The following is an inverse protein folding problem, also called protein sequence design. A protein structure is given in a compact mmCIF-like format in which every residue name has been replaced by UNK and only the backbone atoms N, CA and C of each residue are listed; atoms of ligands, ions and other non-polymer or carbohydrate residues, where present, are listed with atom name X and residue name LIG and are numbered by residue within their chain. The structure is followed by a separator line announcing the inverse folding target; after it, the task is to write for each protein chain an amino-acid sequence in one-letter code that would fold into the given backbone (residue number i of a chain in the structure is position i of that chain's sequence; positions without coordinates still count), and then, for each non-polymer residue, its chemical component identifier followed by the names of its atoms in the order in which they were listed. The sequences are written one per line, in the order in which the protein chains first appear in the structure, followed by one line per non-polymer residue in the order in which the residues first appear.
data_IF_233341013369
#
_entry.id   IF_233341013369
#
_cell.length_a   1.000
_cell.length_b   1.000
_cell.length_c   1.000
_cell.angle_alpha   90.00
_cell.angle_beta   90.00
_cell.angle_gamma   90.00
#
_symmetry.space_group_name_H-M   'P 1'
#
loop_
_entity.id
_entity.type
_entity.pdbx_description
1 polymer ?
#
# COMPACT_ATOMS: atom_id res chain seq x y z
N UNK A 1 -18.76 30.96 19.08
CA UNK A 1 -18.03 29.75 19.29
C UNK A 1 -17.01 29.37 18.57
N UNK A 2 -16.06 28.72 19.79
CA UNK A 2 -14.59 28.53 19.09
C UNK A 2 -14.75 27.12 18.13
N UNK A 3 -14.03 26.50 17.05
CA UNK A 3 -14.03 24.81 16.31
C UNK A 3 -13.30 24.75 17.32
N UNK A 4 -13.82 23.37 17.99
CA UNK A 4 -13.02 22.32 18.48
C UNK A 4 -12.95 21.33 17.60
N UNK A 5 -13.54 20.60 16.48
CA UNK A 5 -13.29 19.71 15.51
C UNK A 5 -13.45 20.38 14.52
N UNK A 6 -12.28 20.02 13.17
CA UNK A 6 -12.98 20.47 12.01
C UNK A 6 -12.73 19.42 11.16
N UNK A 7 -13.20 19.01 10.29
CA UNK A 7 -13.55 17.57 9.57
C UNK A 7 -13.10 18.89 7.59
N UNK A 8 -12.01 18.19 7.00
CA UNK A 8 -11.60 18.41 5.93
C UNK A 8 -12.06 17.67 4.41
N UNK A 9 -12.70 18.11 3.80
CA UNK A 9 -12.28 16.66 2.33
C UNK A 9 -11.02 17.93 1.29
N UNK A 10 -10.61 16.60 1.22
CA UNK A 10 -9.32 17.05 0.83
C UNK A 10 -9.68 17.03 -1.07
N UNK A 11 -9.38 18.23 -2.03
CA UNK A 11 -8.81 17.72 -2.96
C UNK A 11 -8.23 18.19 -3.94
N UNK A 12 -8.05 18.28 -5.06
CA UNK A 12 -6.62 18.77 -5.66
C UNK A 12 -6.49 20.67 -5.56
N UNK A 13 -7.56 21.52 -6.16
CA UNK A 13 -7.62 22.85 -5.67
C UNK A 13 -8.17 23.57 -4.90
N UNK A 14 -9.77 22.89 -4.40
CA UNK A 14 -10.66 23.52 -3.33
C UNK A 14 -10.82 22.36 -2.66
N UNK A 15 -11.23 22.04 -1.32
CA UNK A 15 -11.53 21.75 0.00
C UNK A 15 -12.69 22.33 0.52
N UNK A 16 -13.27 21.43 1.18
CA UNK A 16 -14.25 21.54 1.83
C UNK A 16 -14.15 21.41 3.74
N UNK A 17 -14.72 22.25 4.40
CA UNK A 17 -14.21 22.45 6.08
C UNK A 17 -15.91 22.13 5.88
N UNK A 18 -15.96 21.89 7.47
CA UNK A 18 -16.64 21.56 8.69
C UNK A 18 -16.57 21.81 9.93
N UNK A 19 -17.01 22.33 10.51
CA UNK A 19 -16.50 22.70 11.74
C UNK A 19 -17.69 22.72 13.00
N UNK A 20 -17.46 22.19 14.36
CA UNK A 20 -18.07 22.10 15.26
C UNK A 20 -17.60 22.36 16.39
N UNK A 21 -18.18 23.09 17.15
CA UNK A 21 -18.00 23.01 18.59
C UNK A 21 -18.03 22.35 19.49
N UNK A 22 -17.53 22.48 20.97
CA UNK A 22 -18.01 21.37 22.21
C UNK A 22 -19.51 20.38 22.25
N UNK A 23 -20.19 21.02 21.41
CA UNK A 23 -21.70 20.57 21.75
C UNK A 23 -22.04 19.67 20.54
N UNK A 24 -20.85 19.56 19.35
CA UNK A 24 -21.38 19.31 18.46
C UNK A 24 -21.87 20.27 17.26
N UNK A 25 -22.32 21.62 17.58
CA UNK A 25 -23.34 22.62 16.84
C UNK A 25 -22.44 22.96 15.65
N UNK A 26 -22.54 22.73 14.73
CA UNK A 26 -22.36 23.74 13.48
C UNK A 26 -22.14 25.37 13.31
N UNK A 27 -20.55 25.41 13.55
CA UNK A 27 -20.39 26.87 13.85
C UNK A 27 -19.22 27.57 12.73
N UNK A 28 -18.98 26.31 11.89
CA UNK A 28 -18.13 26.60 10.63
C UNK A 28 -18.51 25.59 9.38
N UNK A 29 -18.89 26.31 8.12
CA UNK A 29 -19.06 25.36 7.12
C UNK A 29 -18.83 26.36 5.94
N UNK A 30 -17.69 25.42 5.27
CA UNK A 30 -17.19 26.47 3.88
C UNK A 30 -16.87 25.09 2.90
N UNK A 31 -17.79 25.24 1.95
CA UNK A 31 -17.77 24.31 0.91
C UNK A 31 -16.91 24.21 -0.01
N UNK A 32 -16.02 25.58 -0.54
CA UNK A 32 -15.44 25.91 -1.20
C UNK A 32 -14.12 26.69 -0.51
N UNK A 33 -13.12 26.26 -0.41
CA UNK A 33 -11.75 27.29 0.36
C UNK A 33 -10.41 26.34 -0.86
N UNK A 34 -10.07 27.80 -1.29
CA UNK A 34 -8.99 27.25 -2.59
C UNK A 34 -7.33 26.96 -1.86
N UNK A 35 -6.56 26.26 -2.34
CA UNK A 35 -5.70 25.51 -1.68
C UNK A 35 -4.68 26.51 -1.05
N UNK A 36 -4.55 28.00 -1.70
CA UNK A 36 -3.81 29.35 -1.27
C UNK A 36 -4.29 29.19 -0.11
N UNK A 37 -5.46 29.34 0.61
CA UNK A 37 -5.90 30.30 1.53
C UNK A 37 -6.52 29.00 2.77
N UNK A 38 -6.00 27.82 2.43
CA UNK A 38 -6.53 26.59 3.49
C UNK A 38 -5.60 26.66 4.58
N UNK A 39 -4.33 27.17 4.15
CA UNK A 39 -3.57 26.91 5.60
C UNK A 39 -3.57 28.29 6.39
N UNK A 40 -3.67 29.66 5.54
CA UNK A 40 -3.92 30.92 6.30
C UNK A 40 -5.13 30.72 7.21
N UNK A 41 -6.43 30.22 6.52
CA UNK A 41 -7.41 30.24 7.30
C UNK A 41 -7.60 28.83 8.61
N UNK A 42 -6.98 27.72 8.39
CA UNK A 42 -6.38 26.69 9.33
C UNK A 42 -5.94 27.40 10.65
N UNK A 43 -4.91 27.66 10.34
CA UNK A 43 -3.76 28.51 11.03
C UNK A 43 -4.29 29.92 12.48
N UNK A 44 -5.33 30.65 11.44
CA UNK A 44 -5.98 31.72 12.36
C UNK A 44 -7.30 31.27 13.09
N UNK A 45 -7.03 29.78 13.31
CA UNK A 45 -8.36 29.02 13.91
C UNK A 45 -7.39 28.78 15.22
N UNK A 46 -8.18 28.62 16.41
CA UNK A 46 -7.92 28.32 17.82
C UNK A 46 -7.46 26.62 17.58
N UNK A 47 -5.87 26.05 18.52
CA UNK A 47 -5.94 24.96 17.98
C UNK A 47 -7.12 23.64 18.30
N UNK A 48 -7.60 22.74 17.38
CA UNK A 48 -8.46 21.86 17.54
C UNK A 48 -8.12 20.71 16.72
N UNK A 49 -9.15 19.84 16.78
CA UNK A 49 -8.91 18.33 16.12
C UNK A 49 -9.06 18.32 14.74
N UNK A 50 -8.13 18.16 14.08
CA UNK A 50 -8.81 18.05 12.41
C UNK A 50 -8.96 16.75 11.92
N UNK A 51 -9.77 16.71 11.34
CA UNK A 51 -9.85 15.42 10.61
C UNK A 51 -9.75 14.97 8.94
N UNK A 52 -9.19 14.53 8.86
CA UNK A 52 -8.95 14.26 7.18
C UNK A 52 -8.94 12.39 6.68
N UNK A 53 -9.43 12.93 5.63
CA UNK A 53 -9.42 11.17 4.85
C UNK A 53 -7.75 11.00 4.28
N UNK A 54 -7.40 10.06 4.20
CA UNK A 54 -6.15 9.65 3.62
C UNK A 54 -6.06 8.98 2.20
N UNK A 55 -5.79 10.45 1.68
CA UNK A 55 -6.07 10.48 0.42
C UNK A 55 -4.68 10.60 -0.28
N UNK A 56 -4.76 11.47 -1.24
CA UNK A 56 -3.51 12.08 -1.99
C UNK A 56 -3.41 13.39 -1.57
N UNK A 57 -1.85 13.78 -0.84
CA UNK A 57 -2.06 15.09 -0.36
C UNK A 57 -2.17 15.07 1.21
N UNK A 58 -2.96 14.20 1.53
CA UNK A 58 -3.53 14.19 3.43
C UNK A 58 -2.21 14.06 3.91
N UNK A 59 -1.07 13.37 3.88
CA UNK A 59 -0.19 13.93 4.91
C UNK A 59 0.71 14.72 5.04
N UNK A 60 0.84 15.31 3.49
CA UNK A 60 1.43 16.98 3.48
C UNK A 60 0.52 17.82 4.47
N UNK A 61 -1.04 18.24 3.93
CA UNK A 61 -1.70 18.87 4.82
C UNK A 61 -1.35 18.54 6.50
N UNK A 62 -1.59 17.04 6.75
CA UNK A 62 -1.36 16.76 8.46
C UNK A 62 0.09 17.42 8.81
N UNK A 63 0.72 17.11 8.34
CA UNK A 63 2.49 17.63 9.04
C UNK A 63 2.08 19.57 8.95
N UNK A 64 1.67 20.24 7.87
CA UNK A 64 0.95 21.46 7.91
C UNK A 64 0.40 21.91 9.40
N UNK A 65 -0.79 21.69 9.17
CA UNK A 65 -1.73 21.65 10.61
C UNK A 65 -0.92 20.97 11.40
N UNK A 66 -0.22 20.49 11.77
CA UNK A 66 0.45 20.06 12.92
C UNK A 66 1.65 21.03 13.59
N UNK A 67 2.05 21.53 12.75
CA UNK A 67 3.11 22.40 12.29
C UNK A 67 2.49 23.95 13.10
N UNK A 68 1.17 24.38 12.76
CA UNK A 68 0.34 25.39 13.09
C UNK A 68 -0.31 25.04 14.09
N UNK A 69 0.01 24.24 15.23
CA UNK A 69 -0.68 23.74 16.26
C UNK A 69 -2.03 22.81 16.94
N UNK A 70 -2.48 22.37 15.60
CA UNK A 70 -3.29 21.58 15.32
C UNK A 70 -3.46 20.52 15.88
N UNK A 71 -4.16 19.33 16.68
CA UNK A 71 -4.16 17.83 16.46
C UNK A 71 -4.82 17.16 15.31
N UNK A 72 -4.30 16.88 14.77
CA UNK A 72 -4.18 16.10 13.28
C UNK A 72 -4.51 14.52 13.30
N UNK A 73 -6.06 13.90 12.86
CA UNK A 73 -6.00 12.72 12.42
C UNK A 73 -6.42 12.04 11.09
N UNK A 74 -5.83 11.31 10.43
CA UNK A 74 -5.93 11.02 8.97
C UNK A 74 -7.27 9.36 9.11
N UNK A 75 -8.24 9.37 8.53
CA UNK A 75 -9.35 8.38 8.49
C UNK A 75 -9.36 8.00 7.11
N UNK A 76 -9.30 6.22 7.24
CA UNK A 76 -9.42 5.40 5.84
C UNK A 76 -10.25 5.80 5.21
N UNK A 77 -10.56 6.34 3.93
CA UNK A 77 -12.07 6.46 2.93
C UNK A 77 -12.96 5.36 3.76
N UNK A 78 -12.88 4.43 3.56
CA UNK A 78 -13.64 3.01 4.00
C UNK A 78 -14.07 3.47 5.52
N UNK A 79 -13.44 4.39 6.31
CA UNK A 79 -14.17 4.01 7.68
C UNK A 79 -15.26 5.27 7.76
N UNK A 80 -14.64 6.52 6.55
CA UNK A 80 -15.49 7.55 6.73
C UNK A 80 -17.15 7.46 6.17
N UNK A 81 -16.86 6.42 4.98
CA UNK A 81 -18.22 5.90 3.87
C UNK A 81 -19.46 5.60 5.24
N UNK A 82 -19.46 5.21 6.46
CA UNK A 82 -20.88 4.80 7.04
C UNK A 82 -21.62 6.30 7.46
N UNK A 83 -20.48 6.97 7.61
CA UNK A 83 -20.67 8.46 8.17
C UNK A 83 -21.72 9.43 7.07
N UNK A 84 -21.45 9.37 5.94
CA UNK A 84 -22.15 10.12 5.00
C UNK A 84 -23.35 9.85 5.24
N UNK A 85 -23.77 11.40 5.04
CA UNK A 85 -25.86 11.08 5.05
C UNK A 85 -25.95 10.22 3.81
N UNK A 86 -26.64 9.46 3.62
CA UNK A 86 -27.21 8.72 2.48
C UNK A 86 -28.88 9.23 2.04
N UNK A 87 -28.48 9.98 1.81
CA UNK A 87 -30.02 10.54 0.77
C UNK A 87 -29.83 11.12 -0.56
N UNK A 88 -31.04 10.72 -1.39
CA UNK A 88 -31.33 11.31 -2.25
C UNK A 88 -30.44 12.57 -3.17
N UNK A 89 -30.03 13.61 -2.65
CA UNK A 89 -28.91 14.34 -3.00
C UNK A 89 -27.35 13.93 -2.87
N UNK A 90 -27.08 14.02 -4.41
CA UNK A 90 -25.83 13.68 -4.36
C UNK A 90 -24.91 13.54 -4.04
N UNK A 91 -23.65 13.24 -4.02
CA UNK A 91 -22.30 13.25 -3.39
C UNK A 91 -21.77 14.45 -3.25
N UNK A 92 -21.66 15.03 -2.79
CA UNK A 92 -21.39 16.70 -1.93
C UNK A 92 -20.30 16.77 -1.48
N UNK A 93 -19.59 17.47 -1.72
CA UNK A 93 -17.88 17.93 -0.72
C UNK A 93 -17.99 18.59 0.68
N UNK A 94 -19.09 19.16 0.99
CA UNK A 94 -19.75 19.82 2.15
C UNK A 94 -19.90 18.58 2.89
N UNK A 95 -20.65 17.45 2.27
CA UNK A 95 -21.35 16.51 3.42
C UNK A 95 -20.22 15.25 3.84
N UNK A 96 -19.37 15.66 2.58
CA UNK A 96 -17.82 14.38 2.78
C UNK A 96 -16.92 15.66 3.94
N UNK A 97 -16.99 16.58 4.04
CA UNK A 97 -16.44 16.92 5.15
C UNK A 97 -17.07 16.77 6.69
N UNK A 98 -18.29 16.93 6.48
CA UNK A 98 -19.65 16.35 7.54
C UNK A 98 -19.19 15.43 8.18
N UNK A 99 -19.17 14.46 7.57
CA UNK A 99 -18.67 13.23 7.39
C UNK A 99 -17.45 12.91 8.08
N UNK A 100 -16.49 13.24 8.04
CA UNK A 100 -14.94 12.95 8.33
C UNK A 100 -15.33 13.77 9.69
N UNK A 101 -15.58 15.17 9.56
CA UNK A 101 -15.76 15.69 10.97
C UNK A 101 -16.69 15.00 12.03
N UNK A 102 -17.51 13.80 11.55
CA UNK A 102 -18.61 13.20 12.54
C UNK A 102 -17.48 11.72 13.08
N UNK A 103 -16.71 11.30 12.10
CA UNK A 103 -15.70 10.26 11.93
C UNK A 103 -14.62 10.22 13.13
N UNK A 104 -14.08 11.03 12.50
CA UNK A 104 -12.88 11.79 13.70
C UNK A 104 -13.03 11.78 15.00
N UNK A 105 -14.45 11.65 15.55
CA UNK A 105 -14.73 11.94 17.19
C UNK A 105 -15.26 11.00 17.71
N UNK A 106 -15.12 9.78 16.64
CA UNK A 106 -15.59 8.46 17.38
C UNK A 106 -14.50 7.54 18.37
N UNK A 107 -14.58 6.94 19.33
CA UNK A 107 -13.66 6.43 20.23
C UNK A 107 -13.29 5.29 19.83
N UNK A 108 -13.40 4.30 18.77
CA UNK A 108 -13.17 3.48 18.05
C UNK A 108 -12.84 3.56 16.93
N UNK A 109 -12.62 4.73 16.26
CA UNK A 109 -12.18 4.95 15.05
C UNK A 109 -10.56 4.58 14.99
N UNK A 110 -10.14 3.98 13.67
CA UNK A 110 -8.93 3.84 13.50
C UNK A 110 -8.29 4.83 12.68
N UNK A 111 -7.28 5.29 12.98
CA UNK A 111 -6.59 6.59 12.20
C UNK A 111 -5.37 5.81 11.73
N UNK A 112 -4.55 6.38 10.79
CA UNK A 112 -3.75 6.19 9.78
C UNK A 112 -2.67 7.19 10.09
N UNK A 113 -1.63 6.70 10.54
CA UNK A 113 -0.38 7.75 10.80
C UNK A 113 0.22 8.58 9.83
N UNK A 114 0.57 9.19 10.33
CA UNK A 114 0.96 10.47 9.81
C UNK A 114 2.10 10.30 9.25
N UNK A 115 3.01 10.06 7.92
CA UNK A 115 4.12 10.00 6.87
C UNK A 115 5.12 10.82 7.25
N UNK A 116 6.34 10.93 7.82
CA UNK A 116 7.33 12.09 7.53
C UNK A 116 7.56 12.17 6.31
N UNK A 117 8.47 13.05 5.81
CA UNK A 117 8.71 13.10 4.23
C UNK A 117 9.85 12.08 3.94
N UNK A 118 10.57 11.63 4.45
CA UNK A 118 11.00 10.59 4.12
C UNK A 118 10.49 9.36 3.67
N UNK A 119 9.75 9.25 4.83
CA UNK A 119 8.76 8.00 4.16
C UNK A 119 8.23 8.38 3.06
N UNK A 120 7.51 9.19 3.16
CA UNK A 120 6.84 9.50 1.50
C UNK A 120 7.97 9.72 0.71
N UNK A 121 9.11 9.89 0.64
CA UNK A 121 10.33 9.93 -0.40
C UNK A 121 10.73 8.34 -0.74
N UNK A 122 10.96 7.78 0.19
CA UNK A 122 10.69 6.42 0.26
C UNK A 122 9.14 5.99 -0.99
N UNK A 123 8.52 6.13 -0.30
CA UNK A 123 7.34 5.37 -1.22
C UNK A 123 7.15 5.94 -2.34
N UNK A 124 7.58 6.98 -2.72
CA UNK A 124 7.70 7.62 -4.20
C UNK A 124 8.53 6.91 -4.65
N UNK A 125 9.45 6.06 -4.49
CA UNK A 125 10.67 5.25 -5.19
C UNK A 125 9.93 3.93 -5.32
N UNK A 126 8.90 3.23 -4.43
CA UNK A 126 8.45 2.22 -4.49
C UNK A 126 7.55 2.03 -5.60
N UNK A 127 6.50 3.16 -5.45
CA UNK A 127 5.57 3.52 -6.63
C UNK A 127 6.34 3.81 -8.21
N UNK A 128 6.82 4.58 -7.99
CA UNK A 128 8.04 4.75 -9.34
C UNK A 128 8.71 3.67 -10.27
N UNK A 129 8.88 2.46 -9.15
CA UNK A 129 9.39 1.50 -9.67
C UNK A 129 8.40 0.51 -9.99
N UNK A 130 7.22 0.29 -9.54
CA UNK A 130 6.06 -0.54 -9.56
C UNK A 130 5.76 0.30 -11.26
N UNK A 131 5.01 1.38 -11.29
CA UNK A 131 4.81 1.83 -12.34
C UNK A 131 5.77 1.69 -13.21
N UNK A 132 6.93 1.72 -13.30
CA UNK A 132 8.10 1.06 -14.54
C UNK A 132 8.23 -0.43 -14.96
N UNK A 133 7.86 -1.19 -13.90
CA UNK A 133 7.27 -2.45 -13.83
C UNK A 133 6.42 -2.95 -14.73
N UNK A 134 5.07 -2.17 -14.29
CA UNK A 134 3.83 -2.38 -15.41
C UNK A 134 3.98 -2.02 -16.39
N UNK A 135 4.47 -0.45 -16.64
CA UNK A 135 5.23 -0.67 -18.16
C UNK A 135 5.98 -1.20 -18.71
N UNK A 136 6.79 -2.02 -18.70
CA UNK A 136 7.55 -2.71 -19.05
C UNK A 136 6.51 -4.03 -19.12
N UNK A 137 5.88 -4.55 -18.49
CA UNK A 137 5.30 -5.73 -18.83
C UNK A 137 3.92 -5.18 -19.84
N UNK A 138 3.25 -3.98 -20.02
CA UNK A 138 2.52 -3.69 -20.92
C UNK A 138 3.64 -3.25 -22.40
N UNK A 139 4.31 -3.06 -21.93
CA UNK A 139 5.68 -2.81 -23.64
C UNK A 139 5.77 -4.31 -23.98
N UNK A 140 6.17 -5.10 -23.54
CA UNK A 140 6.29 -6.48 -23.88
C UNK A 140 5.22 -7.18 -24.40
N UNK A 141 3.81 -7.10 -23.64
CA UNK A 141 2.97 -7.58 -24.22
C UNK A 141 1.87 -6.75 -25.43
N UNK A 142 2.43 -5.10 -25.69
CA UNK A 142 2.34 -4.92 -26.96
C UNK A 142 3.23 -5.47 -28.31
N UNK A 143 4.42 -5.77 -27.64
CA UNK A 143 5.63 -6.46 -28.84
C UNK A 143 4.50 -7.72 -29.15
N UNK A 144 4.44 -8.71 -28.14
CA UNK A 144 4.21 -9.66 -28.60
C UNK A 144 2.49 -10.00 -29.57
N UNK A 145 1.63 -8.65 -28.98
CA UNK A 145 0.45 -8.50 -29.77
C UNK A 145 0.89 -8.05 -31.11
N UNK A 146 1.92 -7.08 -31.62
CA UNK A 146 2.37 -6.63 -32.69
C UNK A 146 3.31 -8.09 -33.56
N UNK A 147 3.87 -8.87 -32.79
CA UNK A 147 4.58 -9.95 -33.55
C UNK A 147 3.54 -10.97 -34.14
N UNK A 148 2.51 -11.30 -33.04
CA UNK A 148 1.07 -12.24 -33.54
C UNK A 148 0.74 -11.69 -34.49
N UNK A 149 0.65 -10.47 -35.17
CA UNK A 149 -0.56 -9.87 -36.39
C UNK A 149 0.23 -10.34 -37.67
N UNK A 150 1.80 -10.54 -37.48
CA UNK A 150 2.45 -11.53 -38.53
C UNK A 150 2.71 -12.62 -38.29
N UNK A 151 2.03 -13.71 -37.67
CA UNK A 151 1.68 -15.03 -37.23
C UNK A 151 3.27 -15.60 -36.36
N UNK A 152 3.69 -14.19 -35.77
CA UNK A 152 4.94 -14.72 -34.75
C UNK A 152 4.32 -15.26 -33.49
N UNK A 153 4.47 -16.18 -33.20
CA UNK A 153 4.52 -17.05 -31.22
C UNK A 153 5.36 -16.50 -30.74
N UNK A 154 5.52 -15.40 -29.80
CA UNK A 154 6.53 -14.98 -28.79
C UNK A 154 6.51 -15.40 -27.75
N UNK A 155 7.99 -15.53 -27.14
CA UNK A 155 7.73 -16.50 -25.72
C UNK A 155 7.11 -15.69 -24.42
N UNK A 156 6.66 -16.29 -23.40
CA UNK A 156 5.81 -15.11 -22.55
C UNK A 156 7.06 -14.60 -21.25
N UNK A 157 8.50 -15.15 -21.65
CA UNK A 157 9.33 -14.79 -20.41
C UNK A 157 10.05 -13.38 -21.83
N UNK A 158 10.00 -12.31 -20.92
CA UNK A 158 10.44 -10.91 -21.06
C UNK A 158 12.21 -11.10 -21.67
N UNK A 159 13.26 -12.05 -20.83
CA UNK A 159 14.49 -12.37 -21.57
C UNK A 159 14.21 -13.04 -23.12
N UNK A 160 13.46 -14.13 -22.71
CA UNK A 160 13.65 -14.87 -24.01
C UNK A 160 13.02 -13.71 -24.80
N UNK A 161 11.70 -13.44 -25.20
CA UNK A 161 11.35 -12.56 -26.15
C UNK A 161 12.45 -11.50 -26.47
N UNK A 162 13.33 -11.14 -25.84
CA UNK A 162 14.71 -10.09 -25.90
C UNK A 162 15.76 -11.64 -27.11
N UNK A 163 15.75 -12.21 -26.60
CA UNK A 163 16.72 -12.92 -26.67
C UNK A 163 16.60 -13.87 -28.21
N UNK A 164 15.12 -14.31 -28.27
CA UNK A 164 14.72 -15.04 -29.64
C UNK A 164 14.50 -13.82 -30.81
N UNK A 165 14.31 -12.44 -30.42
CA UNK A 165 13.75 -11.29 -31.33
C UNK A 165 14.40 -11.37 -32.77
N UNK A 166 15.41 -11.68 -32.47
CA UNK A 166 16.57 -11.77 -34.01
C UNK A 166 15.84 -12.71 -34.65
N UNK A 167 16.24 -13.50 -34.51
CA UNK A 167 15.58 -14.70 -35.56
C UNK A 167 14.13 -14.51 -35.54
N UNK A 168 12.97 -13.83 -34.55
CA UNK A 168 11.81 -13.57 -35.60
C UNK A 168 11.32 -12.18 -36.63
N UNK A 169 12.98 -11.45 -36.51
CA UNK A 169 12.68 -10.87 -37.53
C UNK A 169 12.78 -11.15 -39.12
N UNK A 170 13.54 -11.60 -39.32
CA UNK A 170 13.13 -12.61 -40.69
C UNK A 170 11.86 -12.95 -41.44
N UNK A 171 10.94 -12.47 -40.70
CA UNK A 171 9.28 -13.03 -40.87
C UNK A 171 8.64 -11.46 -40.59
N UNK A 172 9.44 -10.43 -40.24
CA UNK A 172 8.72 -9.45 -40.72
C UNK A 172 9.01 -8.33 -41.49
N UNK A 173 8.02 -7.29 -42.52
CA UNK A 173 8.10 -6.28 -42.96
C UNK A 173 9.15 -5.28 -41.94
N UNK A 174 10.50 -4.74 -42.75
CA UNK A 174 10.37 -3.76 -42.32
C UNK A 174 10.09 -2.32 -41.40
N UNK A 175 8.85 -2.09 -41.99
CA UNK A 175 8.76 -0.85 -41.18
C UNK A 175 8.20 -1.63 -39.44
N UNK A 176 7.63 -2.76 -39.77
CA UNK A 176 6.95 -3.69 -38.52
C UNK A 176 8.24 -3.39 -37.66
N UNK A 177 9.83 -4.28 -38.07
CA UNK A 177 10.53 -4.23 -37.38
C UNK A 177 11.34 -3.15 -36.92
N UNK A 178 11.03 -2.39 -37.47
CA UNK A 178 11.31 -0.53 -37.16
C UNK A 178 10.73 -0.06 -36.18
N UNK A 179 9.49 -0.59 -36.04
CA UNK A 179 8.41 -0.01 -34.66
C UNK A 179 9.03 -0.87 -33.42
N UNK A 180 8.91 -2.31 -33.73
CA UNK A 180 9.24 -3.22 -32.47
C UNK A 180 10.42 -3.07 -31.83
N UNK A 181 11.65 -2.78 -32.99
CA UNK A 181 13.19 -2.53 -32.12
C UNK A 181 12.78 -1.27 -31.68
N UNK A 182 11.92 -0.08 -31.75
CA UNK A 182 11.84 1.44 -30.95
C UNK A 182 10.67 0.93 -29.62
N UNK A 183 10.41 -0.02 -29.34
CA UNK A 183 9.60 -0.29 -28.10
C UNK A 183 10.67 -1.82 -27.54
N UNK A 184 11.66 -2.23 -28.22
CA UNK A 184 12.57 -2.63 -27.35
C UNK A 184 14.12 -1.21 -26.80
N UNK A 185 14.20 -0.88 -27.68
CA UNK A 185 14.85 0.35 -26.53
C UNK A 185 14.52 1.06 -25.69
N UNK A 186 12.53 1.22 -25.67
CA UNK A 186 11.87 1.70 -24.74
C UNK A 186 11.93 0.68 -23.39
N UNK A 187 12.04 -0.78 -23.59
CA UNK A 187 12.13 -2.05 -22.45
C UNK A 187 13.51 -1.41 -22.17
N UNK A 188 14.77 -1.21 -22.91
CA UNK A 188 15.65 -1.48 -22.32
C UNK A 188 15.88 -0.31 -21.37
N UNK A 189 15.77 0.75 -21.71
CA UNK A 189 15.17 2.22 -20.79
C UNK A 189 14.88 1.81 -19.83
N UNK A 190 13.49 1.43 -19.52
CA UNK A 190 12.99 1.44 -18.21
C UNK A 190 13.83 -0.12 -17.28
N UNK A 191 14.15 -0.76 -17.65
CA UNK A 191 15.08 -1.99 -17.40
C UNK A 191 16.19 -0.99 -16.50
N UNK A 192 16.65 -0.31 -17.06
CA UNK A 192 18.17 0.63 -16.78
C UNK A 192 17.83 1.52 -15.50
N UNK A 193 16.21 1.88 -15.68
CA UNK A 193 15.88 2.52 -14.20
C UNK A 193 15.27 1.76 -13.20
N UNK A 194 14.61 0.62 -14.05
CA UNK A 194 14.60 -0.69 -12.27
C UNK A 194 15.22 -0.64 -12.15
N UNK A 195 16.78 -1.17 -11.90
CA UNK A 195 17.96 -1.40 -11.62
C UNK A 195 18.31 -0.28 -10.39
N UNK A 196 17.92 0.81 -10.86
CA UNK A 196 18.83 1.84 -10.39
C UNK A 196 18.12 2.25 -9.24
N UNK A 197 16.51 1.86 -9.42
CA UNK A 197 15.17 2.08 -8.22
C UNK A 197 15.73 0.85 -7.22
N UNK A 198 15.85 -0.58 -7.92
CA UNK A 198 16.15 -1.81 -6.83
C UNK A 198 17.42 -1.60 -6.12
N UNK A 199 18.08 -0.50 -6.50
CA UNK A 199 19.95 -0.46 -5.29
C UNK A 199 19.62 0.78 -4.65
N UNK A 200 18.82 1.91 -4.88
CA UNK A 200 18.50 2.85 -4.47
C UNK A 200 17.54 2.63 -2.64
N UNK A 201 16.94 1.74 -3.12
CA UNK A 201 15.74 1.14 -2.16
C UNK A 201 16.66 -0.12 -1.14
N UNK A 202 17.19 -1.05 -2.00
CA UNK A 202 18.21 -1.87 -1.00
C UNK A 202 18.95 -1.19 -0.55
N UNK A 203 19.96 0.34 -0.74
CA UNK A 203 20.68 0.75 -0.13
C UNK A 203 20.11 1.89 1.22
N UNK A 204 19.50 2.27 0.73
CA UNK A 204 17.92 2.79 1.99
C UNK A 204 17.48 1.85 2.83
N UNK A 205 17.23 0.53 2.34
CA UNK A 205 16.93 -0.80 3.57
C UNK A 205 18.24 -0.72 4.57
N UNK A 206 19.04 -1.00 3.80
CA UNK A 206 20.29 -1.34 4.44
C UNK A 206 20.94 -0.58 5.82
N UNK A 207 20.58 1.10 5.20
CA UNK A 207 20.84 1.67 6.05
C UNK A 207 19.47 2.30 7.54
N UNK A 208 18.91 1.48 7.42
CA UNK A 208 17.53 1.54 8.28
C UNK A 208 17.61 0.00 9.45
N UNK A 209 18.05 0.77 10.45
CA UNK A 209 17.70 -0.80 11.54
C UNK A 209 16.58 -1.48 11.57
N UNK A 210 15.40 -0.47 11.86
CA UNK A 210 14.08 -1.28 11.07
C UNK A 210 14.02 -2.32 10.26
N UNK A 211 14.56 -1.62 8.98
CA UNK A 211 14.58 -3.02 7.45
C UNK A 211 15.42 -3.85 7.95
N UNK A 212 16.61 -3.71 8.08
CA UNK A 212 18.05 -4.56 9.02
C UNK A 212 17.06 -5.88 9.54
N UNK A 213 16.16 -5.24 10.71
CA UNK A 213 16.07 -6.53 11.56
C UNK A 213 14.74 -7.18 10.95
N UNK A 214 13.77 -6.41 10.57
CA UNK A 214 12.59 -7.14 9.50
C UNK A 214 13.56 -8.05 8.02
N UNK A 215 14.85 -8.07 7.45
CA UNK A 215 15.27 -8.91 6.88
C UNK A 215 15.98 -9.89 7.36
N UNK A 216 16.08 -9.44 8.46
CA UNK A 216 16.66 -11.21 8.96
C UNK A 216 15.27 -12.64 9.17
N UNK A 217 14.17 -11.72 8.76
CA UNK A 217 13.08 -12.70 8.51
C UNK A 217 13.26 -13.42 7.32
N UNK A 218 13.01 -14.97 7.08
CA UNK A 218 12.75 -15.18 5.42
C UNK A 218 12.25 -15.48 4.59
N UNK A 219 12.14 -14.42 3.71
CA UNK A 219 11.31 -14.28 2.33
C UNK A 219 10.58 -12.68 2.82
N UNK A 220 11.49 -11.88 4.10
CA UNK A 220 11.43 -10.65 3.44
C UNK A 220 13.02 -10.06 3.50
N UNK A 221 12.77 -9.73 1.83
CA UNK A 221 13.80 -8.92 1.83
C UNK A 221 13.92 -7.59 1.43
N UNK A 222 15.04 -6.34 1.30
CA UNK A 222 14.99 -5.02 1.17
C UNK A 222 13.91 -4.29 0.50
N UNK A 223 13.53 -4.95 -0.70
CA UNK A 223 11.77 -4.25 -0.82
C UNK A 223 10.56 -4.40 -0.10
N UNK A 224 10.76 -5.53 0.89
CA UNK A 224 9.34 -6.14 1.30
C UNK A 224 9.61 -4.89 2.95
N UNK A 225 10.77 -5.06 3.36
CA UNK A 225 11.24 -4.22 4.45
C UNK A 225 10.92 -2.86 4.36
N UNK A 226 11.37 -2.47 3.72
CA UNK A 226 11.24 -0.54 3.27
C UNK A 226 9.77 -0.51 3.08
N UNK A 227 9.47 -0.86 2.06
CA UNK A 227 7.81 -0.90 1.78
C UNK A 227 6.89 -1.01 3.41
N UNK A 228 7.16 -2.09 3.85
CA UNK A 228 6.21 -2.37 5.23
C UNK A 228 6.82 -0.86 6.34
N UNK A 229 8.33 -1.00 6.80
CA UNK A 229 8.70 0.64 7.43
C UNK A 229 8.08 1.72 6.71
N UNK A 230 7.69 1.80 5.91
CA UNK A 230 7.32 3.25 5.01
C UNK A 230 5.63 3.39 5.04
N UNK A 231 5.10 1.69 5.35
CA UNK A 231 3.81 2.08 5.34
C UNK A 231 3.11 2.35 7.14
N UNK A 232 4.06 1.45 7.96
CA UNK A 232 3.26 1.37 9.36
C UNK A 232 4.48 2.02 10.35
N UNK A 233 5.69 2.46 9.77
CA UNK A 233 6.66 2.98 10.69
C UNK A 233 6.89 1.79 12.09
N UNK A 234 5.70 2.35 12.98
CA UNK A 234 6.30 1.57 14.34
C UNK A 234 4.92 0.91 14.86
N UNK A 235 4.17 0.15 13.76
CA UNK A 235 3.09 -0.33 13.63
C UNK A 235 2.76 -0.21 15.08
N UNK A 236 2.86 1.12 15.72
CA UNK A 236 1.51 1.16 16.87
C UNK A 236 -0.16 1.32 16.64
N UNK A 237 -0.41 1.77 15.29
CA UNK A 237 -1.67 2.15 14.68
C UNK A 237 -2.24 0.45 14.55
N UNK A 238 -1.32 -0.35 15.01
CA UNK A 238 -2.12 -1.59 15.09
C UNK A 238 -2.06 -2.06 16.71
N UNK A 239 -3.32 -2.95 17.20
CA UNK A 239 -3.23 -3.35 18.58
C UNK A 239 -2.17 -5.25 18.57
N UNK A 240 -2.24 -5.98 17.39
CA UNK A 240 -1.78 -6.70 17.36
C UNK A 240 -1.35 -7.42 15.60
N UNK A 241 -0.51 -8.09 15.46
CA UNK A 241 0.07 -8.30 14.49
C UNK A 241 -1.13 -9.19 13.50
N UNK A 242 -2.34 -9.79 13.84
CA UNK A 242 -3.28 -10.09 13.30
C UNK A 242 -3.98 -9.15 12.45
N UNK A 243 -4.56 -7.79 13.10
CA UNK A 243 -4.75 -6.71 12.65
C UNK A 243 -4.15 -6.26 11.34
N UNK A 244 -2.79 -6.15 11.33
CA UNK A 244 -1.63 -5.81 10.79
C UNK A 244 -2.25 -6.82 9.43
N UNK A 245 -1.94 -8.01 9.40
CA UNK A 245 -2.56 -9.09 8.56
C UNK A 245 -3.79 -8.87 7.81
N UNK A 246 -4.81 -8.45 8.93
CA UNK A 246 -6.49 -8.40 7.91
C UNK A 246 -6.09 -7.13 7.47
N UNK A 247 -5.36 -6.12 7.54
CA UNK A 247 -5.38 -4.31 7.02
C UNK A 247 -4.68 -5.10 5.51
N UNK A 248 -3.53 -5.51 5.53
CA UNK A 248 -3.07 -5.94 4.21
C UNK A 248 -3.75 -7.14 3.51
N UNK A 249 -5.21 -7.62 3.64
CA UNK A 249 -5.95 -8.11 2.97
C UNK A 249 -5.68 -9.70 2.83
N UNK A 250 -4.93 -10.86 4.11
CA UNK A 250 -4.21 -11.54 4.20
C UNK A 250 -5.17 -12.70 4.51
N UNK A 251 -6.54 -12.36 5.45
CA UNK A 251 -7.04 -13.06 6.04
C UNK A 251 -8.12 -12.97 5.29
N UNK A 252 -8.89 -14.34 5.35
CA UNK A 252 -10.29 -15.00 4.94
C UNK A 252 -11.27 -13.55 5.49
N UNK A 253 -12.22 -13.85 4.05
CA UNK A 253 -13.29 -12.93 4.47
C UNK A 253 -14.22 -14.11 4.89
N UNK A 254 -15.35 -13.71 6.16
CA UNK A 254 -15.76 -14.61 6.76
C UNK A 254 -17.35 -13.90 6.78
N UNK A 255 -18.46 -14.97 6.50
CA UNK A 255 -19.74 -14.75 6.48
C UNK A 255 -20.33 -15.69 7.73
N UNK A 256 -20.63 -15.40 8.84
CA UNK A 256 -20.73 -16.47 9.78
C UNK A 256 -22.28 -15.47 10.00
N UNK A 257 -23.32 -16.36 10.52
CA UNK A 257 -24.91 -16.15 11.24
C UNK A 257 -25.00 -17.45 12.24
N UNK A 258 -25.71 -16.73 13.26
CA UNK A 258 -26.09 -18.02 13.87
C UNK A 258 -25.39 -18.95 14.75
N UNK A 259 -23.76 -18.53 14.84
CA UNK A 259 -22.99 -19.53 15.19
C UNK A 259 -22.29 -19.93 14.04
N UNK A 260 -22.78 -20.42 13.30
CA UNK A 260 -22.27 -21.14 11.72
C UNK A 260 -20.80 -20.21 11.21
N UNK A 261 -19.98 -20.58 11.40
CA UNK A 261 -18.89 -20.31 10.57
C UNK A 261 -18.49 -20.36 8.70
N UNK A 262 -18.51 -19.30 8.45
CA UNK A 262 -18.59 -19.72 6.52
C UNK A 262 -17.03 -18.66 6.36
N UNK A 263 -15.73 -19.24 6.29
CA UNK A 263 -14.40 -18.60 5.62
C UNK A 263 -14.58 -18.68 3.93
N UNK A 264 -14.77 -17.59 3.50
CA UNK A 264 -14.34 -17.43 1.76
C UNK A 264 -12.65 -17.45 1.67
N UNK A 265 -12.78 -16.65 0.48
CA UNK A 265 -11.30 -16.22 -0.15
C UNK A 265 -10.30 -14.75 0.92
N UNK A 266 -9.36 -14.66 0.62
CA UNK A 266 -8.69 -13.56 1.04
C UNK A 266 -9.32 -12.29 0.94
N UNK A 267 -9.47 -11.44 1.81
CA UNK A 267 -10.28 -10.08 1.60
C UNK A 267 -9.43 -9.68 0.46
N UNK A 268 -8.26 -9.22 0.45
CA UNK A 268 -7.58 -8.51 -0.90
C UNK A 268 -7.63 -7.23 -0.31
N UNK A 269 -8.50 -6.55 0.96
CA UNK A 269 -8.14 -5.27 1.60
C UNK A 269 -6.86 -4.73 1.35
N UNK A 270 -6.54 -3.52 1.72
CA UNK A 270 -5.31 -2.69 2.03
C UNK A 270 -4.82 -2.98 0.75
N UNK A 271 -3.45 -2.46 1.06
CA UNK A 271 -2.19 -1.99 0.23
C UNK A 271 -2.05 -3.38 -0.74
N UNK A 272 -2.21 -3.22 -1.64
CA UNK A 272 -1.70 -4.57 -3.08
C UNK A 272 -0.16 -4.85 -2.70
N UNK A 273 0.34 -3.90 -2.91
CA UNK A 273 1.84 -3.88 -3.20
C UNK A 273 2.48 -4.51 -2.03
N UNK A 274 2.09 -4.22 -1.05
CA UNK A 274 2.89 -5.05 0.60
C UNK A 274 2.18 -6.24 0.40
N UNK A 275 0.86 -6.42 -0.07
CA UNK A 275 0.45 -7.98 0.13
C UNK A 275 1.33 -8.66 -0.97
N UNK A 276 1.34 -8.20 -1.87
CA UNK A 276 2.50 -8.92 -3.40
C UNK A 276 3.60 -8.88 -2.65
N UNK A 277 4.66 -8.07 -2.55
CA UNK A 277 5.43 -8.49 -1.66
C UNK A 277 6.04 -9.44 -0.77
N UNK A 278 4.91 -9.91 0.50
CA UNK A 278 4.82 -10.47 1.34
C UNK A 278 4.81 -12.16 0.71
N UNK A 279 3.46 -12.21 -0.25
CA UNK A 279 3.45 -13.40 -1.18
C UNK A 279 4.27 -13.90 -1.75
N UNK A 280 5.23 -12.67 -2.56
CA UNK A 280 6.02 -13.67 -3.40
C UNK A 280 7.66 -13.72 -2.57
N UNK A 281 7.06 -13.16 -1.43
CA UNK A 281 8.61 -13.69 -0.19
C UNK A 281 8.52 -14.67 0.35
N UNK A 282 6.75 -15.35 0.61
CA UNK A 282 6.63 -16.76 1.10
C UNK A 282 6.37 -17.49 -0.39
N UNK A 283 6.26 -17.20 -1.58
CA UNK A 283 7.05 -18.39 -2.24
C UNK A 283 8.18 -18.61 -2.44
N UNK A 284 9.18 -17.15 -2.62
CA UNK A 284 10.65 -18.12 -2.46
C UNK A 284 10.96 -19.01 -1.20
N UNK A 285 10.40 -19.01 -0.28
CA UNK A 285 10.55 -19.89 0.48
C UNK A 285 9.92 -21.37 0.39
N UNK A 286 9.17 -21.51 -0.39
CA UNK A 286 8.69 -22.68 -0.89
C UNK A 286 8.76 -23.27 -1.66
N UNK A 287 9.30 -22.24 -2.55
CA UNK A 287 10.36 -23.22 -3.72
C UNK A 287 11.29 -24.11 -3.01
N UNK A 288 11.88 -23.95 -1.88
CA UNK A 288 13.19 -24.32 -1.50
C UNK A 288 12.96 -25.69 0.25
N UNK A 289 11.72 -24.86 0.64
CA UNK A 289 11.31 -25.75 2.04
C UNK A 289 10.77 -27.25 2.21
N UNK A 290 10.86 -28.23 0.85
CA UNK A 290 11.30 -29.12 0.71
C UNK A 290 12.52 -29.78 1.27
N UNK A 291 13.40 -29.15 0.69
CA UNK A 291 15.22 -29.38 1.00
C UNK A 291 15.53 -28.83 2.51
N UNK A 292 14.85 -28.56 3.52
CA UNK A 292 14.86 -27.89 4.32
C UNK A 292 14.00 -28.50 5.68
N UNK A 293 15.37 -29.42 6.66
CA UNK A 293 14.85 -29.79 7.82
C UNK A 293 14.69 -28.43 8.63
N UNK A 294 14.08 -26.88 8.87
CA UNK A 294 13.88 -26.54 9.58
C UNK A 294 12.33 -26.33 9.62
N UNK A 295 12.00 -26.00 10.87
CA UNK A 295 10.87 -25.63 12.05
C UNK A 295 9.43 -25.09 10.58
N UNK A 296 10.14 -24.20 10.79
CA UNK A 296 9.70 -23.34 9.64
C UNK A 296 9.26 -24.04 7.94
N UNK A 297 9.71 -24.93 7.45
CA UNK A 297 9.56 -25.14 6.28
C UNK A 297 9.02 -26.81 6.20
N UNK A 298 9.39 -27.18 7.64
CA UNK A 298 8.22 -28.75 7.57
C UNK A 298 7.00 -28.15 8.16
N UNK A 299 6.53 -27.05 8.98
CA UNK A 299 5.03 -26.42 8.81
C UNK A 299 4.37 -26.00 7.79
N UNK A 300 5.32 -25.26 6.86
CA UNK A 300 4.84 -24.79 5.40
C UNK A 300 4.34 -26.16 4.54
N UNK A 301 5.35 -26.92 4.19
CA UNK A 301 5.04 -28.61 3.69
C UNK A 301 3.55 -28.98 4.46
N UNK A 302 3.63 -29.43 5.63
CA UNK A 302 2.32 -29.48 6.11
C UNK A 302 0.98 -28.88 5.81
N UNK A 303 1.27 -27.40 5.81
CA UNK A 303 0.05 -26.91 4.98
C UNK A 303 -0.12 -26.91 3.41
N UNK A 304 0.54 -26.53 3.27
CA UNK A 304 0.88 -27.43 1.71
C UNK A 304 0.19 -28.56 1.32
N UNK A 305 0.75 -29.48 2.29
CA UNK A 305 0.07 -30.83 1.98
C UNK A 305 -1.60 -31.05 2.09
N UNK A 306 -2.06 -30.40 2.92
CA UNK A 306 -3.49 -30.56 3.69
C UNK A 306 -4.17 -29.35 3.23
N UNK A 307 -3.98 -28.25 2.50
CA UNK A 307 -4.76 -26.85 2.17
C UNK A 307 -4.56 -26.63 0.49
N UNK A 308 -3.17 -26.67 0.04
CA UNK A 308 -2.57 -26.49 -1.26
C UNK A 308 -1.90 -25.61 -1.66
N UNK A 309 -1.27 -25.35 -2.27
CA UNK A 309 0.02 -24.18 -2.31
C UNK A 309 -0.20 -23.20 -2.42
N UNK A 310 -1.11 -22.04 -2.68
CA UNK A 310 -1.68 -21.13 -2.61
C UNK A 310 -1.97 -20.62 -0.96
N UNK A 311 -2.68 -21.78 -0.46
CA UNK A 311 -3.33 -21.25 0.56
C UNK A 311 -2.11 -21.67 1.93
N UNK A 312 -1.69 -22.15 1.75
CA UNK A 312 0.15 -22.22 2.42
C UNK A 312 0.91 -20.77 2.16
N UNK A 313 1.48 -20.38 0.45
CA UNK A 313 1.90 -19.14 0.46
C UNK A 313 1.32 -17.89 1.04
N UNK A 314 -0.02 -17.87 1.14
CA UNK A 314 -1.07 -16.80 2.02
C UNK A 314 -0.62 -16.74 3.79
N UNK A 315 -1.12 -18.22 3.87
CA UNK A 315 -0.69 -18.30 5.50
C UNK A 315 0.58 -18.24 6.08
N UNK A 316 1.66 -18.78 5.13
CA UNK A 316 3.33 -17.99 5.55
C UNK A 316 3.32 -16.28 5.28
N UNK A 317 2.88 -15.46 4.44
CA UNK A 317 2.43 -14.36 3.68
C UNK A 317 1.78 -13.42 5.28
N UNK A 318 0.81 -13.62 5.60
CA UNK A 318 0.21 -13.74 6.88
C UNK A 318 0.81 -13.88 8.01
N UNK A 319 1.56 -15.09 8.23
CA UNK A 319 2.71 -15.12 9.54
C UNK A 319 3.70 -14.10 9.76
N UNK A 320 4.32 -13.97 8.43
CA UNK A 320 5.48 -13.03 8.04
C UNK A 320 5.03 -11.43 8.93
N UNK A 321 3.39 -11.15 7.69
CA UNK A 321 3.21 -9.72 8.15
C UNK A 321 3.16 -9.72 9.62
N UNK A 322 2.80 -10.56 10.76
CA UNK A 322 2.92 -10.84 12.33
C UNK A 322 3.87 -10.71 12.58
N UNK A 323 4.66 -11.43 12.48
CA UNK A 323 6.24 -11.25 12.84
C UNK A 323 6.88 -10.03 12.56
N UNK A 324 6.64 -8.83 11.06
CA UNK A 324 7.20 -7.78 10.86
C UNK A 324 6.35 -6.97 12.09
N UNK A 325 5.19 -6.92 12.29
CA UNK A 325 4.74 -6.72 13.23
C UNK A 325 4.91 -6.04 14.37
N UNK A 326 5.65 -7.11 15.28
CA UNK A 326 6.38 -7.79 16.42
C UNK A 326 7.56 -6.97 16.34
N UNK A 327 7.90 -7.33 15.73
CA UNK A 327 9.14 -6.75 15.74
C UNK A 327 9.50 -5.12 15.54
N UNK A 328 8.59 -4.32 14.82
CA UNK A 328 8.51 -2.82 14.39
C UNK A 328 7.51 -2.61 15.83
N UNK A 329 7.00 -3.01 16.48
CA UNK A 329 5.93 -2.81 18.05
C UNK A 329 6.57 -2.77 18.66
N UNK A 330 7.67 -3.85 19.08
CA UNK A 330 8.24 -3.80 20.19
C UNK A 330 10.05 -4.02 20.18
N UNK A 331 10.65 -3.53 18.88
CA UNK A 331 11.99 -3.10 18.96
C UNK A 331 12.45 -4.68 19.32
N UNK A 332 11.93 -5.74 19.05
CA UNK A 332 12.96 -6.79 19.72
C UNK A 332 13.70 -6.99 18.39
N UNK A 333 14.40 -8.14 18.84
CA UNK A 333 15.19 -8.93 17.84
C UNK A 333 14.54 -9.95 17.25
N UNK A 334 14.73 -10.31 16.26
CA UNK A 334 14.25 -12.03 15.20
C UNK A 334 14.32 -13.01 16.26
N UNK A 335 15.37 -13.33 17.31
CA UNK A 335 15.80 -14.76 18.09
C UNK A 335 14.34 -14.78 18.78
N UNK A 336 14.06 -13.79 19.58
CA UNK A 336 13.19 -13.57 19.93
C UNK A 336 11.55 -13.74 20.13
N UNK A 337 11.10 -13.38 18.69
CA UNK A 337 10.18 -14.17 17.96
C UNK A 337 9.77 -15.47 17.18
N UNK A 338 11.27 -16.59 17.45
CA UNK A 338 10.57 -17.79 17.26
C UNK A 338 11.12 -18.68 18.57
N UNK A 339 11.62 -18.37 19.39
CA UNK A 339 11.39 -19.14 20.64
C UNK A 339 10.30 -19.22 21.93
N UNK A 340 9.35 -19.31 21.09
CA UNK A 340 7.72 -19.67 21.56
C UNK A 340 7.07 -19.56 20.22
#
# INVERSE_FOLDING_TARGET
MAVTVLGIDLAKNVFALHGVDHKGHTVLCKPKVSRAKLLEIVANMPPCLIGMEACSSAHFWARAFEKVGHEVRLIAPKFVAPYRLSGRTGKNDAADAQAICEAVQRPHMRFVSIKSEEQQSIQCLHRARQGLNEERTSVCNRIRGLLTEFGVIAPLSPERLRNEFEAMKIHLPALATTCIDGLFLHVDNIERKLLKFDRLIKTTAEQDERCQQLMKLKGVGAMTASALVCAIADGKEFNNGRQLAACLGLTPSQYSSGGKQKLGRITKAGDNYIRSLLVQGARSIMASAGRKDAPLSKWVCDVKDRRGYWRAAIALAAKNARHCWAILHYGESFESCYST
#
